data_IF_559421982230
#
_entry.id   IF_559421982230
#
_cell.length_a   1.000
_cell.length_b   1.000
_cell.length_c   1.000
_cell.angle_alpha   90.00
_cell.angle_beta   90.00
_cell.angle_gamma   90.00
#
_symmetry.space_group_name_H-M   'P 1'
#
loop_
_entity.id
_entity.type
_entity.pdbx_description
1 polymer ?
#
# COMPACT_ATOMS: atom_id res chain seq x y z
N UNK A 1 -4.70 6.41 9.48
CA UNK A 1 -5.66 6.72 8.31
C UNK A 1 -6.69 5.60 8.71
N UNK A 2 -7.67 5.83 9.11
CA UNK A 2 -9.12 5.00 9.93
C UNK A 2 -9.68 4.17 8.42
N UNK A 3 -10.34 2.96 8.96
CA UNK A 3 -10.83 1.92 8.11
C UNK A 3 -12.29 1.60 8.85
N UNK A 4 -13.27 1.90 7.50
CA UNK A 4 -14.49 1.79 7.89
C UNK A 4 -14.80 0.01 7.52
N UNK A 5 -13.98 -0.88 9.10
CA UNK A 5 -14.42 -2.02 9.27
C UNK A 5 -15.56 -2.76 8.43
N UNK A 6 -16.55 -2.12 9.03
CA UNK A 6 -18.02 -2.64 9.60
C UNK A 6 -18.88 -2.46 7.61
N UNK A 7 -18.58 -1.46 6.92
CA UNK A 7 -19.07 -1.53 5.32
C UNK A 7 -18.05 -2.62 5.15
N UNK A 8 -16.20 -2.83 5.17
CA UNK A 8 -15.53 -3.34 4.10
C UNK A 8 -15.69 -5.00 4.81
N UNK A 9 -15.82 -5.07 5.80
CA UNK A 9 -16.42 -6.46 6.27
C UNK A 9 -17.74 -7.10 5.90
N UNK A 10 -18.41 -6.36 5.67
CA UNK A 10 -19.81 -6.97 4.85
C UNK A 10 -20.02 -7.15 3.21
N UNK A 11 -18.62 -7.13 2.74
CA UNK A 11 -18.70 -7.58 1.60
C UNK A 11 -18.74 -8.95 1.72
N UNK A 12 -18.98 -9.64 0.55
CA UNK A 12 -17.95 -11.00 0.41
C UNK A 12 -16.99 -11.29 0.64
N UNK A 13 -16.56 -12.63 0.73
CA UNK A 13 -14.78 -13.04 0.57
C UNK A 13 -14.40 -12.55 -0.80
N UNK A 14 -14.90 -12.80 -1.89
CA UNK A 14 -14.78 -12.66 -3.34
C UNK A 14 -14.37 -11.40 -3.33
N UNK A 15 -15.41 -10.16 -2.96
CA UNK A 15 -15.21 -8.76 -3.27
C UNK A 15 -14.16 -8.46 -2.16
N UNK A 16 -13.92 -9.06 -1.34
CA UNK A 16 -12.66 -8.20 -0.06
C UNK A 16 -11.42 -8.77 -1.04
N UNK A 17 -11.38 -10.39 -1.81
CA UNK A 17 -9.80 -10.08 -2.25
C UNK A 17 -9.88 -9.72 -3.49
N UNK A 18 -11.09 -9.32 -4.07
CA UNK A 18 -11.43 -8.52 -5.32
C UNK A 18 -10.32 -6.76 -5.34
N UNK A 19 -10.76 -6.25 -4.18
CA UNK A 19 -10.13 -5.18 -3.88
C UNK A 19 -8.90 -4.90 -3.73
N UNK A 20 -7.97 -6.32 -2.56
CA UNK A 20 -7.00 -6.39 -2.71
C UNK A 20 -6.08 -6.82 -3.83
N UNK A 21 -6.61 -7.58 -4.42
CA UNK A 21 -5.84 -8.75 -5.52
C UNK A 21 -5.37 -9.95 -5.05
N UNK A 22 -5.03 -10.13 -3.82
CA UNK A 22 -4.61 -11.00 -3.17
C UNK A 22 -5.77 -11.74 -2.40
N UNK A 23 -5.53 -12.90 -2.50
CA UNK A 23 -6.64 -14.36 -1.59
C UNK A 23 -6.39 -13.65 0.16
N UNK A 24 -7.56 -13.94 0.75
CA UNK A 24 -8.00 -13.36 2.15
C UNK A 24 -7.47 -14.75 3.12
N UNK A 25 -7.35 -15.53 2.86
CA UNK A 25 -6.88 -16.64 4.03
C UNK A 25 -5.68 -16.67 3.71
N UNK A 26 -4.54 -16.92 2.35
CA UNK A 26 -3.07 -17.13 2.58
C UNK A 26 -2.29 -15.91 2.09
N UNK A 27 -2.77 -15.21 1.40
CA UNK A 27 -2.59 -13.88 0.91
C UNK A 27 -1.51 -14.10 -0.68
N UNK A 28 -1.57 -15.28 -1.23
CA UNK A 28 -1.03 -15.38 -2.72
C UNK A 28 -1.93 -14.34 -3.76
N UNK A 29 -1.28 -13.93 -4.57
CA UNK A 29 -1.95 -13.40 -5.91
C UNK A 29 -3.60 -13.57 -6.40
N UNK A 30 -4.34 -13.13 -6.37
CA UNK A 30 -5.24 -14.11 -7.57
C UNK A 30 -4.95 -14.34 -8.63
N UNK A 31 -3.90 -14.31 -9.39
CA UNK A 31 -3.20 -15.05 -10.79
C UNK A 31 -2.59 -16.00 -10.44
N UNK A 32 -2.55 -16.56 -9.26
CA UNK A 32 -2.05 -17.76 -8.85
C UNK A 32 -0.73 -17.88 -8.18
N UNK A 33 0.15 -18.73 -7.87
CA UNK A 33 1.20 -19.03 -7.27
C UNK A 33 1.03 -18.90 -5.90
N UNK A 34 2.76 -18.66 -5.13
CA UNK A 34 2.77 -18.77 -3.66
C UNK A 34 2.10 -16.92 -2.85
N UNK A 35 2.11 -17.05 -1.48
CA UNK A 35 2.35 -15.65 -0.52
C UNK A 35 3.40 -14.90 -1.57
N UNK A 36 4.56 -15.24 -1.66
CA UNK A 36 5.46 -14.91 -1.94
C UNK A 36 5.63 -13.79 -3.78
N UNK A 37 4.83 -14.67 -4.16
CA UNK A 37 4.74 -14.38 -6.01
C UNK A 37 4.24 -13.04 -5.99
N UNK A 38 4.92 -12.69 -7.31
CA UNK A 38 4.45 -11.20 -7.66
C UNK A 38 3.18 -11.59 -8.37
N UNK A 39 1.78 -10.44 -8.20
CA UNK A 39 1.07 -10.59 -8.41
C UNK A 39 1.12 -10.62 -10.39
N UNK A 40 0.26 -11.29 -11.16
CA UNK A 40 0.44 -11.77 -12.76
C UNK A 40 -0.42 -10.47 -13.12
N UNK A 41 0.11 -9.31 -13.08
CA UNK A 41 -0.77 -8.14 -13.67
C UNK A 41 -1.71 -8.06 -15.16
N UNK A 42 -1.09 -9.17 -15.74
CA UNK A 42 -1.25 -9.24 -17.22
C UNK A 42 -2.65 -10.88 -17.40
N UNK A 43 -2.24 -11.22 -16.06
CA UNK A 43 -3.33 -12.55 -16.48
C UNK A 43 -4.70 -13.04 -16.47
N UNK A 44 -5.46 -13.77 -17.01
CA UNK A 44 -6.73 -13.07 -17.44
C UNK A 44 -7.59 -14.62 -17.58
N UNK A 45 -8.66 -14.54 -17.41
CA UNK A 45 -9.75 -15.64 -17.08
C UNK A 45 -9.80 -16.02 -18.67
N UNK A 46 -10.19 -17.12 -19.32
CA UNK A 46 -10.56 -17.44 -20.82
C UNK A 46 -11.42 -16.67 -21.51
N UNK A 47 -12.55 -15.53 -20.86
CA UNK A 47 -13.04 -14.97 -21.00
C UNK A 47 -12.72 -13.43 -21.29
N UNK A 48 -11.50 -13.44 -21.32
CA UNK A 48 -10.50 -11.98 -21.28
C UNK A 48 -10.40 -11.64 -19.93
N UNK A 49 -11.36 -11.77 -18.80
CA UNK A 49 -11.18 -10.71 -17.63
C UNK A 49 -9.26 -10.45 -17.06
N UNK A 50 -9.07 -9.51 -16.34
CA UNK A 50 -7.93 -10.00 -15.62
C UNK A 50 -8.42 -10.49 -14.19
N UNK A 51 -7.15 -11.33 -13.89
CA UNK A 51 -7.43 -12.07 -12.61
C UNK A 51 -7.37 -11.36 -11.82
N UNK A 52 -6.22 -10.09 -11.60
CA UNK A 52 -6.06 -9.07 -10.46
C UNK A 52 -7.38 -8.03 -11.00
N UNK A 53 -8.31 -7.28 -10.45
CA UNK A 53 -9.01 -6.54 -11.24
C UNK A 53 -8.36 -5.23 -11.70
N UNK A 54 -8.25 -4.11 -12.22
CA UNK A 54 -8.10 -3.33 -12.54
C UNK A 54 -8.06 -2.11 -11.71
N UNK A 55 -8.73 -2.52 -10.64
CA UNK A 55 -8.91 -1.50 -9.75
C UNK A 55 -8.06 -1.90 -8.58
N UNK A 56 -8.07 -2.90 -8.47
CA UNK A 56 -7.05 -3.80 -7.25
C UNK A 56 -5.96 -2.97 -6.56
N UNK A 57 -6.06 -3.13 -5.35
CA UNK A 57 -5.07 -1.99 -4.51
C UNK A 57 -3.63 -2.75 -4.95
N UNK A 58 -2.87 -3.87 -5.07
CA UNK A 58 -1.91 -4.49 -5.29
C UNK A 58 -1.76 -4.04 -6.76
N UNK A 59 -2.50 -3.93 -7.51
CA UNK A 59 -2.49 -3.53 -8.93
C UNK A 59 -1.99 -1.74 -8.95
N UNK A 60 -2.85 -0.89 -8.31
CA UNK A 60 -2.93 0.23 -8.31
C UNK A 60 -1.48 0.88 -7.62
N UNK A 61 -1.00 0.39 -6.47
CA UNK A 61 0.26 0.65 -5.96
C UNK A 61 0.92 -0.25 -6.30
N UNK A 62 1.17 -0.95 -7.52
CA UNK A 62 2.37 -1.44 -8.55
C UNK A 62 3.31 -0.56 -8.69
N UNK A 63 4.59 -0.59 -8.24
CA UNK A 63 5.44 -0.04 -8.82
C UNK A 63 5.64 0.20 -10.18
N UNK A 64 5.82 -1.10 -10.88
CA UNK A 64 6.25 -1.39 -12.40
C UNK A 64 4.62 -0.48 -13.08
N UNK A 65 3.70 -0.25 -12.59
CA UNK A 65 2.66 0.13 -13.32
C UNK A 65 2.71 1.58 -12.97
N UNK A 66 2.99 1.88 -11.57
CA UNK A 66 3.58 3.52 -11.43
C UNK A 66 4.30 4.26 -12.36
N UNK A 67 5.44 3.51 -12.60
CA UNK A 67 6.57 4.16 -13.24
C UNK A 67 7.51 4.23 -11.48
N UNK A 68 7.78 4.05 -11.09
CA UNK A 68 8.56 4.62 -9.86
C UNK A 68 9.28 3.45 -9.22
N UNK A 69 10.22 3.49 -8.12
CA UNK A 69 10.90 2.56 -7.00
C UNK A 69 9.83 2.23 -6.13
N UNK A 70 10.63 1.00 -5.11
CA UNK A 70 9.99 0.50 -4.41
C UNK A 70 10.19 1.45 -3.01
N UNK A 71 8.80 1.37 -2.15
CA UNK A 71 9.11 2.04 -1.06
C UNK A 71 8.59 0.63 0.42
N UNK A 72 9.46 1.25 1.25
CA UNK A 72 9.48 0.43 2.42
C UNK A 72 8.36 -0.05 3.63
N UNK A 73 7.49 -0.65 3.52
CA UNK A 73 5.77 -0.27 4.21
C UNK A 73 6.47 -1.22 5.76
N UNK A 74 6.59 0.48 6.63
CA UNK A 74 6.52 -0.58 7.97
C UNK A 74 5.19 0.57 8.73
N UNK A 75 4.23 -0.20 8.89
CA UNK A 75 2.75 0.42 9.50
C UNK A 75 2.67 -0.45 10.73
N UNK A 76 1.57 0.24 11.33
CA UNK A 76 0.80 -0.15 12.60
C UNK A 76 -0.71 -0.23 12.33
N UNK A 77 -1.02 -1.24 12.93
CA UNK A 77 -2.54 -1.26 13.19
C UNK A 77 -2.75 -0.21 14.29
N UNK A 78 -3.92 0.57 14.27
CA UNK A 78 -4.35 1.04 15.59
C UNK A 78 -5.90 0.89 16.06
N UNK A 79 -6.24 1.13 16.84
CA UNK A 79 -7.77 0.83 17.47
C UNK A 79 -8.45 1.99 18.27
N UNK A 80 -7.54 3.34 18.86
CA UNK A 80 -7.85 4.03 19.00
C UNK A 80 -7.54 5.62 18.63
N UNK A 81 -8.26 6.53 17.96
CA UNK A 81 -9.75 6.90 18.22
C UNK A 81 -10.83 6.10 17.46
N UNK A 82 -10.23 5.90 16.52
CA UNK A 82 -11.15 4.69 15.55
C UNK A 82 -9.87 3.68 14.88
N UNK A 83 -10.21 2.26 14.28
CA UNK A 83 -9.72 1.01 14.01
C UNK A 83 -8.77 1.91 12.97
N UNK A 84 -7.80 1.63 12.38
CA UNK A 84 -6.86 2.33 11.57
C UNK A 84 -5.38 1.51 11.32
N UNK A 85 -5.14 2.39 10.36
CA UNK A 85 -3.67 1.98 9.97
C UNK A 85 -3.21 2.84 9.95
N UNK A 86 -1.76 3.50 10.98
CA UNK A 86 -0.63 4.35 11.42
C UNK A 86 0.26 3.65 9.50
N UNK A 87 0.04 4.26 8.87
CA UNK A 87 0.54 3.97 7.34
C UNK A 87 1.93 4.97 7.78
N UNK A 88 2.98 4.20 7.39
CA UNK A 88 4.33 4.81 7.60
C UNK A 88 5.28 3.82 5.97
N UNK A 89 5.99 5.06 5.06
CA UNK A 89 6.77 3.90 4.41
C UNK A 89 8.59 5.07 4.53
N UNK A 90 9.16 4.38 3.88
CA UNK A 90 10.46 5.09 3.90
C UNK A 90 10.97 4.72 2.30
N UNK A 91 11.19 5.86 1.61
CA UNK A 91 11.53 6.19 0.49
C UNK A 91 12.74 6.75 0.47
N UNK A 92 13.84 7.02 -1.28
CA UNK A 92 14.58 7.87 -0.92
C UNK A 92 14.37 8.90 -2.05
N UNK A 93 13.10 8.79 -2.36
CA UNK A 93 12.79 10.09 -2.93
C UNK A 93 11.23 10.31 -2.85
N UNK A 94 10.57 11.37 -2.18
CA UNK A 94 9.22 11.49 -1.68
C UNK A 94 8.71 11.12 -3.13
N UNK A 95 8.88 11.20 -4.22
CA UNK A 95 8.11 10.82 -5.32
C UNK A 95 7.50 9.68 -6.06
N UNK A 96 8.17 8.83 -5.04
CA UNK A 96 7.43 7.18 -4.58
C UNK A 96 6.92 7.10 -4.09
N UNK A 97 6.48 8.09 -3.09
CA UNK A 97 4.60 8.09 -2.32
C UNK A 97 3.92 8.63 -3.51
N UNK A 98 4.18 10.13 -3.21
CA UNK A 98 3.29 10.81 -3.94
C UNK A 98 2.32 10.11 -5.54
N UNK A 99 3.69 9.52 -6.15
CA UNK A 99 3.01 9.23 -7.42
C UNK A 99 2.05 7.86 -7.29
N UNK A 100 2.72 7.30 -6.29
CA UNK A 100 1.50 5.95 -5.92
C UNK A 100 0.43 6.07 -5.59
N UNK A 101 0.30 7.01 -4.24
CA UNK A 101 -0.95 7.49 -4.07
C UNK A 101 -1.62 8.26 -4.87
N UNK A 102 -1.16 9.74 -6.22
CA UNK A 102 -1.96 10.05 -7.37
C UNK A 102 -2.84 9.26 -8.27
N UNK A 103 -1.71 7.63 -8.55
CA UNK A 103 -2.16 6.64 -9.00
C UNK A 103 -3.74 6.31 -8.45
N UNK A 104 -3.01 5.73 -6.79
CA UNK A 104 -4.59 5.05 -6.46
C UNK A 104 -5.69 5.77 -6.49
N UNK A 105 -5.88 6.84 -5.83
CA UNK A 105 -6.83 7.79 -6.10
C UNK A 105 -7.97 8.11 -6.98
N UNK A 106 -6.92 8.47 -7.84
CA UNK A 106 -8.29 7.85 -9.60
C UNK A 106 -8.84 6.81 -9.16
N UNK A 107 -8.65 5.69 -8.65
CA UNK A 107 -9.14 4.28 -8.78
C UNK A 107 -9.05 3.45 -8.28
N UNK A 108 -8.53 3.15 -7.29
CA UNK A 108 -8.39 2.15 -5.81
C UNK A 108 -9.42 1.84 -5.48
N UNK A 109 -9.85 0.36 -4.98
CA UNK A 109 -10.89 0.06 -4.62
C UNK A 109 -11.05 0.04 -3.66
N UNK A 110 -9.78 0.10 -3.15
CA UNK A 110 -9.58 0.44 -1.19
C UNK A 110 -10.18 1.50 -1.01
N UNK A 111 -9.96 2.47 -1.34
CA UNK A 111 -9.72 3.63 -0.79
C UNK A 111 -11.66 4.26 -0.38
N UNK A 112 -12.13 3.98 -0.55
CA UNK A 112 -13.55 3.88 -0.38
C UNK A 112 -13.75 3.58 1.06
N UNK A 113 -13.22 2.74 1.66
CA UNK A 113 -13.50 2.19 2.88
C UNK A 113 -12.18 2.75 3.61
N UNK A 114 -11.38 3.61 3.58
CA UNK A 114 -10.67 4.36 4.29
C UNK A 114 -10.82 5.97 4.62
N UNK A 115 -10.31 6.60 5.54
CA UNK A 115 -9.89 7.66 5.55
C UNK A 115 -8.78 8.54 5.77
N UNK A 116 -7.97 9.12 5.72
CA UNK A 116 -6.56 9.94 5.55
C UNK A 116 -6.77 10.95 6.47
N UNK A 117 -6.59 10.60 7.70
CA UNK A 117 -6.99 12.15 9.12
C UNK A 117 -6.05 12.47 9.45
N UNK A 118 -4.91 12.08 8.91
CA UNK A 118 -3.80 12.88 9.36
C UNK A 118 -2.43 12.51 8.23
N UNK A 119 -1.75 13.55 7.80
CA UNK A 119 0.07 13.10 7.24
C UNK A 119 1.20 13.88 7.58
N UNK A 120 1.88 13.55 7.45
CA UNK A 120 3.32 13.92 7.89
C UNK A 120 4.53 13.79 6.84
N UNK A 121 5.42 14.29 6.69
CA UNK A 121 6.81 14.08 5.87
C UNK A 121 8.04 14.57 6.28
N UNK A 122 8.90 13.33 7.15
CA UNK A 122 10.14 13.84 7.37
C UNK A 122 11.24 13.56 6.89
N UNK A 123 12.27 14.63 6.94
CA UNK A 123 13.87 13.65 6.28
C UNK A 123 14.36 13.06 7.55
N UNK A 124 14.74 11.76 7.49
CA UNK A 124 15.66 10.55 7.94
C UNK A 124 17.09 10.77 8.08
N UNK A 125 17.70 11.41 8.88
CA UNK A 125 18.82 11.80 9.15
C UNK A 125 19.81 10.53 8.89
N UNK A 126 21.38 10.93 8.41
CA UNK A 126 21.96 9.49 8.57
C UNK A 126 22.56 8.91 10.00
N UNK A 127 22.62 8.31 9.80
CA UNK A 127 23.25 6.89 11.60
C UNK A 127 24.33 8.12 11.91
N UNK A 128 24.17 7.87 13.49
CA UNK A 128 24.82 9.08 14.40
C UNK A 128 26.69 8.32 14.72
N UNK A 129 27.42 8.57 15.37
CA UNK A 129 28.27 7.78 15.92
C UNK A 129 28.77 9.04 16.93
N UNK A 130 29.23 8.92 18.27
CA UNK A 130 30.03 9.55 19.06
C UNK A 130 30.67 10.85 18.87
N UNK A 131 31.34 10.78 17.66
CA UNK A 131 31.83 12.11 17.02
C UNK A 131 30.90 12.73 16.15
N UNK A 132 30.18 12.05 15.76
CA UNK A 132 28.80 12.36 14.49
C UNK A 132 27.97 12.55 15.47
N UNK A 133 26.86 13.46 16.21
CA UNK A 133 25.85 13.43 16.56
C UNK A 133 24.72 13.64 15.47
N UNK A 134 23.51 13.43 15.87
CA UNK A 134 22.52 13.03 14.71
C UNK A 134 22.19 14.69 14.09
N UNK A 135 21.98 14.58 12.62
CA UNK A 135 22.31 15.85 11.80
C UNK A 135 23.27 16.83 11.87
N UNK A 136 24.61 16.32 12.71
CA UNK A 136 25.61 17.32 12.64
C UNK A 136 26.21 17.61 10.59
N UNK A 137 25.23 16.72 10.15
CA UNK A 137 25.59 16.72 8.67
C UNK A 137 25.04 18.61 8.10
N UNK A 138 23.58 18.80 9.20
CA UNK A 138 22.90 19.63 8.64
C UNK A 138 22.45 21.17 9.22
N UNK A 139 22.86 20.84 11.03
CA UNK A 139 23.04 21.57 11.80
C UNK A 139 24.13 21.96 12.37
N UNK A 140 25.50 21.65 11.77
CA UNK A 140 26.75 21.99 12.00
C UNK A 140 27.58 23.07 11.18
#
# INVERSE_FOLDING_TARGET
>A
MEIDLTRFAALSVTEQEAVFGRRRAGGEPLSGGSVDSAPGLNAKTPEGRYLVPVDAHVRRANPTVVGVGHMLRRSYSIDAPAPGLLFISFQNDLRTFTATLARMDTSDALLPFTTTTASATFLILPGYTPQRPLGSGLFG
#
